data_IF_353529436706
#
_entry.id   IF_353529436706
#
_cell.length_a   1.000
_cell.length_b   1.000
_cell.length_c   1.000
_cell.angle_alpha   90.00
_cell.angle_beta   90.00
_cell.angle_gamma   90.00
#
_symmetry.space_group_name_H-M   'P 1'
#
loop_
_entity.id
_entity.type
_entity.pdbx_description
1 polymer ?
#
# COMPACT_ATOMS: atom_id res chain seq x y z
N UNK A 1 -23.21 41.08 10.48
CA UNK A 1 -21.74 39.95 9.74
C UNK A 1 -22.44 38.67 9.58
N UNK A 2 -22.84 37.95 8.99
CA UNK A 2 -23.59 36.66 8.99
C UNK A 2 -22.19 35.59 9.39
N UNK A 3 -22.82 34.99 10.78
CA UNK A 3 -21.42 34.30 11.41
C UNK A 3 -21.19 32.91 10.41
N UNK A 4 -19.91 32.66 9.94
CA UNK A 4 -19.30 31.67 8.88
C UNK A 4 -18.99 30.23 9.70
N UNK A 5 -19.70 29.91 10.50
CA UNK A 5 -18.87 28.75 11.23
C UNK A 5 -18.02 27.78 10.20
N UNK A 6 -18.34 27.23 9.58
CA UNK A 6 -16.99 26.71 8.42
C UNK A 6 -15.69 27.65 8.39
N UNK A 7 -15.54 27.97 8.59
CA UNK A 7 -14.24 29.58 8.57
C UNK A 7 -14.28 29.37 9.73
N UNK A 8 -14.69 28.87 11.02
CA UNK A 8 -13.83 29.25 12.23
C UNK A 8 -13.31 27.70 12.85
N UNK A 9 -13.42 26.74 11.50
CA UNK A 9 -13.30 25.34 11.86
C UNK A 9 -12.03 25.19 11.06
N UNK A 10 -11.49 25.99 10.20
CA UNK A 10 -10.44 25.75 9.44
C UNK A 10 -9.00 25.46 9.83
N UNK A 11 -7.85 24.55 10.17
CA UNK A 11 -7.03 24.48 9.99
C UNK A 11 -5.91 24.71 9.03
N UNK A 12 -4.54 25.48 9.28
CA UNK A 12 -3.73 26.23 8.81
C UNK A 12 -3.28 24.32 8.07
N UNK A 13 -3.08 24.11 6.92
CA UNK A 13 -2.78 23.28 5.85
C UNK A 13 -1.02 23.07 6.60
N UNK A 14 -1.01 22.06 6.34
CA UNK A 14 0.79 21.70 7.04
C UNK A 14 0.73 19.61 6.26
N UNK A 15 2.29 20.05 5.36
CA UNK A 15 2.57 18.41 5.24
C UNK A 15 3.66 18.12 5.98
N UNK A 16 3.75 17.23 6.95
CA UNK A 16 5.22 17.01 7.87
C UNK A 16 5.80 18.52 8.88
N UNK A 17 4.68 18.84 8.81
CA UNK A 17 5.18 20.38 9.36
C UNK A 17 5.88 21.90 8.47
N UNK A 18 6.00 21.59 7.27
CA UNK A 18 5.48 22.15 6.30
C UNK A 18 4.60 22.75 5.82
N UNK A 19 4.34 24.40 5.94
CA UNK A 19 2.95 25.28 5.89
C UNK A 19 2.82 25.38 5.16
N UNK A 20 1.48 25.55 4.05
CA UNK A 20 1.18 25.64 3.17
C UNK A 20 -0.29 26.44 2.72
N UNK A 21 -0.78 27.10 1.73
CA UNK A 21 -2.49 27.46 1.60
C UNK A 21 -2.66 25.85 0.70
N UNK A 22 -4.17 25.92 0.82
CA UNK A 22 -4.71 25.02 0.02
C UNK A 22 -5.79 25.72 -0.85
N UNK A 23 -5.74 25.80 -2.29
CA UNK A 23 -6.91 26.63 -3.16
C UNK A 23 -7.77 25.62 -3.52
N UNK A 24 -7.46 24.42 -3.54
CA UNK A 24 -8.32 23.23 -4.41
C UNK A 24 -7.93 22.09 -3.44
N UNK A 25 -8.88 21.02 -2.66
CA UNK A 25 -8.80 20.04 -1.98
C UNK A 25 -9.84 19.31 -2.88
N UNK A 26 -9.42 17.79 -3.61
CA UNK A 26 -10.29 16.87 -3.63
C UNK A 26 -10.16 15.72 -3.24
N UNK A 27 -11.40 14.84 -2.62
CA UNK A 27 -10.95 13.50 -1.78
C UNK A 27 -11.54 12.66 -2.74
N UNK A 28 -10.96 11.53 -3.22
CA UNK A 28 -11.88 10.29 -3.71
C UNK A 28 -11.14 8.92 -2.35
N UNK A 29 -12.34 8.27 -2.33
CA UNK A 29 -12.47 7.10 -1.92
C UNK A 29 -13.65 6.49 -2.09
N UNK A 30 -14.25 5.48 -1.54
CA UNK A 30 -15.31 4.94 -1.77
C UNK A 30 -15.14 2.97 -1.20
N UNK A 31 -15.85 1.72 -2.02
CA UNK A 31 -15.27 0.96 -1.90
C UNK A 31 -15.44 0.14 -3.20
N UNK A 32 -14.58 -1.22 -3.51
CA UNK A 32 -13.99 -1.90 -4.64
C UNK A 32 -15.35 -2.87 -4.58
N UNK A 33 -16.26 -2.42 -6.26
CA UNK A 33 -17.50 -3.44 -6.38
C UNK A 33 -16.90 -4.31 -7.15
N UNK A 34 -17.37 -5.91 -7.16
CA UNK A 34 -16.59 -6.28 -8.46
C UNK A 34 -18.64 -6.48 -8.91
N UNK A 35 -19.07 -6.05 -9.78
CA UNK A 35 -20.16 -6.66 -9.78
C UNK A 35 -20.15 -8.32 -11.17
N UNK A 36 -20.93 -9.18 -10.81
CA UNK A 36 -20.97 -10.36 -11.12
C UNK A 36 -22.37 -10.15 -11.82
N UNK A 37 -21.93 -10.74 -13.53
CA UNK A 37 -23.29 -10.66 -14.72
C UNK A 37 -23.52 -12.26 -14.74
N UNK A 38 -24.72 -12.69 -14.93
CA UNK A 38 -25.08 -13.96 -15.20
C UNK A 38 -25.61 -14.41 -16.17
N UNK A 39 -25.50 -14.92 -17.31
CA UNK A 39 -26.14 -15.01 -18.29
C UNK A 39 -27.97 -14.93 -18.23
N UNK A 40 -29.02 -14.48 -18.75
CA UNK A 40 -30.57 -14.71 -18.64
C UNK A 40 -30.74 -13.94 -17.12
N UNK A 41 -29.62 -13.38 -16.72
CA UNK A 41 -30.40 -12.71 -15.89
C UNK A 41 -30.36 -11.05 -15.29
N UNK A 42 -31.36 -10.91 -15.36
CA UNK A 42 -31.69 -8.88 -15.19
C UNK A 42 -30.93 -8.15 -14.11
N UNK A 43 -30.56 -8.36 -13.10
CA UNK A 43 -30.35 -7.99 -11.65
C UNK A 43 -28.61 -9.14 -11.86
N UNK A 44 -27.80 -7.79 -11.72
CA UNK A 44 -25.91 -8.56 -11.21
C UNK A 44 -26.12 -8.52 -9.84
N UNK A 45 -25.15 -9.20 -8.93
CA UNK A 45 -24.49 -9.28 -8.15
C UNK A 45 -23.17 -8.45 -7.87
N UNK A 46 -22.92 -7.50 -7.07
CA UNK A 46 -22.23 -6.76 -6.84
C UNK A 46 -21.77 -7.71 -5.18
N UNK A 47 -19.98 -8.08 -5.83
CA UNK A 47 -19.56 -8.23 -4.54
C UNK A 47 -18.87 -6.82 -4.12
N UNK A 48 -18.65 -6.97 -2.51
CA UNK A 48 -18.22 -5.99 -1.87
C UNK A 48 -16.62 -6.82 -1.54
N UNK A 49 -15.44 -6.28 -2.14
CA UNK A 49 -14.39 -6.51 -1.89
C UNK A 49 -13.47 -5.14 -0.70
N UNK A 50 -14.17 -4.93 0.05
CA UNK A 50 -13.83 -4.07 1.08
C UNK A 50 -13.38 -2.33 0.41
N UNK A 51 -12.49 -1.73 1.42
CA UNK A 51 -12.88 -0.02 1.21
C UNK A 51 -11.55 0.02 0.07
N UNK A 52 -12.06 0.66 -0.58
CA UNK A 52 -10.57 1.28 -1.54
C UNK A 52 -9.96 2.55 -0.30
N UNK A 53 -8.48 2.76 -0.56
CA UNK A 53 -7.23 3.72 -0.11
C UNK A 53 -8.47 4.69 -0.53
N UNK A 54 -7.52 6.34 0.83
CA UNK A 54 -8.24 6.88 0.06
C UNK A 54 -7.31 7.91 -0.79
N UNK A 55 -7.67 8.82 -1.66
CA UNK A 55 -6.29 9.46 -2.00
C UNK A 55 -7.00 11.16 -2.55
N UNK A 56 -5.77 11.74 -1.95
CA UNK A 56 -6.22 13.46 -2.03
C UNK A 56 -5.53 13.91 -3.22
N UNK A 57 -6.31 14.80 -4.02
CA UNK A 57 -5.39 15.95 -4.54
C UNK A 57 -5.29 17.12 -4.04
N UNK A 58 -4.28 17.86 -3.64
CA UNK A 58 -4.52 19.07 -3.02
C UNK A 58 -3.40 20.32 -4.23
N UNK A 59 -4.42 21.23 -4.53
CA UNK A 59 -3.56 22.64 -5.44
C UNK A 59 -2.67 23.12 -4.18
N UNK A 60 -1.74 22.98 -3.54
CA UNK A 60 -1.09 23.96 -2.46
C UNK A 60 -0.64 25.38 -3.29
N UNK A 61 -0.54 26.76 -2.41
CA UNK A 61 0.09 27.58 -2.82
C UNK A 61 0.55 28.49 -2.00
N UNK A 62 1.87 28.51 -2.35
CA UNK A 62 2.71 29.92 -1.30
C UNK A 62 2.50 31.00 -1.34
N UNK A 63 2.58 32.50 -0.85
CA UNK A 63 2.10 33.71 -0.90
C UNK A 63 3.20 34.42 0.00
N UNK A 64 3.49 35.75 -0.63
CA UNK A 64 3.62 36.49 0.71
C UNK A 64 5.68 36.40 -0.12
N UNK A 65 6.31 38.00 1.31
CA UNK A 65 7.73 38.20 1.06
C UNK A 65 8.77 36.50 1.28
N UNK A 66 8.53 35.37 2.05
CA UNK A 66 8.73 34.49 2.24
C UNK A 66 8.29 33.42 1.18
N UNK A 67 7.79 33.58 0.27
CA UNK A 67 7.38 32.13 -0.36
C UNK A 67 8.14 31.36 -0.88
N UNK A 68 9.01 31.72 -1.40
CA UNK A 68 10.57 30.52 -1.38
C UNK A 68 11.10 29.73 -0.85
N UNK A 69 11.19 30.40 0.56
CA UNK A 69 11.33 29.84 1.71
C UNK A 69 9.99 28.33 1.82
N UNK A 70 8.99 28.89 2.37
CA UNK A 70 8.28 28.06 2.41
C UNK A 70 7.70 27.13 1.49
N UNK A 71 8.01 27.87 -0.01
CA UNK A 71 8.09 26.30 -1.44
C UNK A 71 8.93 25.28 -1.06
N UNK A 72 10.27 25.86 -0.78
CA UNK A 72 11.82 25.39 -0.53
C UNK A 72 11.70 24.14 0.89
N UNK A 73 11.02 24.38 1.89
CA UNK A 73 10.68 23.51 2.71
C UNK A 73 9.44 22.70 2.44
N UNK A 74 8.44 23.07 2.00
CA UNK A 74 7.30 22.07 0.85
C UNK A 74 8.16 21.34 0.10
N UNK A 75 8.80 21.60 -0.53
CA UNK A 75 9.71 20.52 -1.37
C UNK A 75 10.58 19.60 -0.94
N UNK A 76 11.18 19.74 -0.25
CA UNK A 76 12.38 19.19 1.17
C UNK A 76 11.56 17.82 1.62
N UNK A 77 10.13 18.47 2.17
CA UNK A 77 9.07 17.66 2.78
C UNK A 77 8.53 16.62 2.27
N UNK A 78 8.51 16.95 0.55
CA UNK A 78 7.90 16.14 -0.34
C UNK A 78 8.64 15.02 -0.56
N UNK A 79 10.28 16.21 -1.14
CA UNK A 79 11.30 14.88 -1.42
C UNK A 79 11.48 13.80 -0.70
N UNK A 80 11.09 13.58 0.83
CA UNK A 80 11.89 12.94 2.08
C UNK A 80 11.17 11.84 2.02
N UNK A 81 11.79 10.51 2.11
CA UNK A 81 11.09 9.16 2.13
C UNK A 81 10.12 8.76 3.27
N UNK A 82 9.12 8.35 3.61
CA UNK A 82 8.23 7.45 4.37
C UNK A 82 6.98 8.06 4.36
N UNK A 83 6.21 7.96 5.04
CA UNK A 83 4.82 8.50 5.39
C UNK A 83 5.15 9.20 6.44
N UNK A 84 3.59 10.14 5.96
CA UNK A 84 3.95 11.77 6.47
C UNK A 84 2.05 12.01 6.97
N UNK A 85 2.52 12.66 8.35
CA UNK A 85 0.89 13.89 8.53
C UNK A 85 0.69 14.96 7.53
N UNK A 86 -0.36 14.55 7.02
CA UNK A 86 -1.29 15.79 5.61
C UNK A 86 -2.38 16.24 7.19
N UNK A 87 -2.35 17.53 7.22
CA UNK A 87 -3.40 18.54 7.81
C UNK A 87 -4.06 19.72 6.89
N UNK A 88 -5.26 18.97 6.28
CA UNK A 88 -5.90 19.02 5.65
C UNK A 88 -6.99 20.25 6.19
N UNK A 89 -7.41 21.95 5.76
CA UNK A 89 -7.85 22.78 6.23
C UNK A 89 -9.53 22.47 6.46
N UNK A 90 -9.71 21.29 5.84
CA UNK A 90 -11.50 20.99 5.81
C UNK A 90 -11.54 19.44 6.50
N UNK A 91 -10.79 18.58 5.77
CA UNK A 91 -10.87 17.23 5.79
C UNK A 91 -10.39 16.67 7.27
N UNK A 92 -9.69 17.50 7.62
CA UNK A 92 -8.51 16.59 9.14
C UNK A 92 -7.32 16.74 9.04
N UNK A 93 -6.58 15.56 9.41
CA UNK A 93 -5.59 14.98 9.69
C UNK A 93 -5.55 13.06 9.18
N UNK A 94 -4.43 12.96 8.28
CA UNK A 94 -3.97 11.52 7.65
C UNK A 94 -3.00 11.41 7.69
N UNK A 95 -2.67 10.10 7.82
CA UNK A 95 -1.26 10.01 7.49
C UNK A 95 -1.08 9.58 6.14
N UNK A 96 0.01 10.14 5.32
CA UNK A 96 -0.61 10.12 3.91
C UNK A 96 1.15 9.43 3.25
N UNK A 97 1.21 9.00 2.07
CA UNK A 97 2.45 8.82 1.37
C UNK A 97 1.67 10.29 0.10
N UNK A 98 3.42 11.29 -0.35
CA UNK A 98 2.67 11.91 -1.70
C UNK A 98 3.22 11.17 -2.99
N UNK A 99 2.59 11.62 -4.10
CA UNK A 99 2.99 11.00 -5.19
C UNK A 99 4.09 12.34 -6.22
N UNK A 100 4.20 11.80 -7.05
CA UNK A 100 4.70 12.90 -8.59
C UNK A 100 3.93 14.48 -8.03
N UNK A 101 4.52 15.59 -7.61
CA UNK A 101 4.03 17.09 -7.51
C UNK A 101 5.06 17.68 -8.71
N UNK A 102 3.73 18.81 -9.02
CA UNK A 102 3.94 19.73 -10.23
C UNK A 102 4.17 20.98 -9.63
N UNK A 103 5.51 21.63 -9.63
CA UNK A 103 5.58 22.93 -8.97
C UNK A 103 5.20 23.79 -10.27
N UNK A 104 4.77 25.04 -10.28
CA UNK A 104 4.36 26.24 -11.45
C UNK A 104 4.64 27.42 -10.71
N UNK A 105 5.51 28.38 -11.48
CA UNK A 105 6.00 29.78 -10.73
C UNK A 105 5.20 30.53 -12.07
N UNK A 106 4.82 31.49 -12.10
CA UNK A 106 4.61 32.47 -13.47
C UNK A 106 5.33 34.12 -12.61
N UNK A 107 6.14 34.23 -14.18
CA UNK A 107 6.74 35.41 -14.28
C UNK A 107 5.48 36.98 -13.77
N UNK A 108 4.83 36.24 -14.40
CA UNK A 108 3.49 37.57 -14.23
C UNK A 108 2.77 37.80 -12.86
N UNK A 109 3.34 36.78 -11.63
CA UNK A 109 2.85 36.44 -10.11
C UNK A 109 3.91 36.74 -9.32
N UNK A 110 4.56 37.26 -9.22
CA UNK A 110 5.95 37.53 -8.56
C UNK A 110 5.31 37.19 -6.87
N UNK A 111 6.19 36.74 -6.20
CA UNK A 111 5.62 36.13 -5.16
C UNK A 111 4.37 35.42 -4.80
N UNK A 112 4.20 34.38 -5.58
CA UNK A 112 3.50 32.99 -5.61
C UNK A 112 3.83 32.17 -6.29
N UNK A 113 3.63 31.22 -5.52
CA UNK A 113 3.82 29.59 -6.46
C UNK A 113 2.53 28.85 -6.24
N UNK A 114 2.36 28.29 -6.91
CA UNK A 114 1.48 26.62 -7.39
C UNK A 114 1.84 25.33 -7.22
N UNK A 115 1.18 24.62 -6.48
CA UNK A 115 1.90 23.12 -6.12
C UNK A 115 0.82 22.19 -6.56
N UNK A 116 1.27 21.23 -7.11
CA UNK A 116 -0.01 20.46 -7.05
C UNK A 116 0.24 18.58 -6.51
N UNK A 117 -0.30 18.23 -6.02
CA UNK A 117 0.62 17.15 -5.11
C UNK A 117 -0.91 16.12 -4.92
N UNK A 118 -1.03 14.94 -5.57
CA UNK A 118 -1.58 14.06 -5.15
C UNK A 118 -0.81 13.46 -3.59
N UNK A 119 -2.33 13.39 -2.91
CA UNK A 119 -1.56 11.90 -1.61
C UNK A 119 -2.34 10.81 -1.90
N UNK A 120 -1.90 10.07 -1.14
CA UNK A 120 -2.33 8.45 -1.07
C UNK A 120 -2.67 7.93 0.52
N UNK A 121 -3.34 7.33 0.89
CA UNK A 121 -3.59 7.15 2.40
C UNK A 121 -2.53 6.15 2.50
N UNK A 122 -2.08 6.21 3.84
CA UNK A 122 -0.53 5.21 4.06
C UNK A 122 -1.34 3.95 4.88
N UNK A 123 -1.66 3.11 4.27
CA UNK A 123 -2.11 1.99 5.04
C UNK A 123 -0.62 1.45 6.03
N UNK A 124 -1.20 0.33 7.07
CA UNK A 124 -0.27 -0.27 7.69
C UNK A 124 0.85 -1.18 7.09
N UNK A 125 1.94 -0.77 7.44
CA UNK A 125 2.66 -1.33 6.12
C UNK A 125 2.19 -2.87 6.26
N UNK A 126 2.00 -3.60 5.83
CA UNK A 126 1.83 -5.12 5.17
C UNK A 126 2.85 -5.69 5.16
N UNK A 127 3.80 -5.65 6.49
CA UNK A 127 4.74 -6.94 6.36
C UNK A 127 4.12 -8.56 5.98
N UNK A 128 4.56 -8.73 4.81
CA UNK A 128 4.26 -10.07 4.44
C UNK A 128 4.84 -10.80 5.05
N UNK A 129 5.22 -10.45 6.66
CA UNK A 129 4.98 -11.93 7.62
C UNK A 129 5.07 -13.53 6.65
N UNK A 130 5.60 -13.92 6.00
CA UNK A 130 5.47 -15.18 5.94
C UNK A 130 4.94 -16.05 7.14
N UNK A 131 4.31 -16.29 7.52
CA UNK A 131 4.08 -16.50 8.92
C UNK A 131 5.09 -17.87 9.35
N UNK A 132 5.94 -18.23 10.36
CA UNK A 132 6.14 -18.64 11.00
C UNK A 132 5.54 -19.77 10.38
N UNK A 133 4.20 -20.26 10.66
CA UNK A 133 3.76 -21.71 9.98
C UNK A 133 3.95 -22.39 9.10
N UNK A 134 4.24 -21.77 8.13
CA UNK A 134 4.37 -21.76 6.26
C UNK A 134 6.12 -22.20 6.57
N UNK A 135 6.81 -21.79 6.93
CA UNK A 135 8.38 -22.27 6.97
C UNK A 135 8.79 -23.41 8.06
N UNK A 136 7.68 -23.42 9.09
CA UNK A 136 8.04 -24.76 10.16
C UNK A 136 6.94 -25.91 9.05
N UNK A 137 5.88 -25.56 8.38
CA UNK A 137 5.44 -26.61 8.08
C UNK A 137 6.43 -27.01 6.50
N UNK A 138 7.60 -26.15 6.07
CA UNK A 138 7.90 -26.76 4.57
C UNK A 138 9.14 -27.46 5.55
N UNK A 139 9.60 -26.92 6.60
CA UNK A 139 10.61 -27.80 7.32
C UNK A 139 10.74 -29.28 7.14
N UNK A 140 9.12 -29.24 8.41
CA UNK A 140 8.54 -30.78 8.72
C UNK A 140 8.29 -31.12 7.62
N UNK A 141 7.92 -30.79 6.40
CA UNK A 141 7.73 -31.85 5.15
C UNK A 141 8.95 -32.31 4.50
N UNK A 142 9.87 -31.61 4.88
CA UNK A 142 11.99 -31.48 4.09
C UNK A 142 12.31 -33.25 5.16
N UNK A 143 11.76 -32.70 6.65
CA UNK A 143 12.61 -33.80 7.78
C UNK A 143 12.25 -35.10 7.18
N UNK A 144 10.61 -35.04 7.19
CA UNK A 144 9.56 -36.53 7.10
C UNK A 144 10.21 -36.93 5.48
N UNK A 145 10.61 -36.43 4.65
CA UNK A 145 10.78 -36.83 3.31
C UNK A 145 12.51 -37.11 3.46
N UNK A 146 13.49 -36.65 4.79
CA UNK A 146 14.66 -37.27 4.53
C UNK A 146 14.23 -38.65 5.35
N UNK A 147 13.54 -38.36 6.45
CA UNK A 147 13.77 -39.80 7.06
C UNK A 147 12.93 -41.18 6.66
N UNK A 148 12.20 -40.73 5.28
CA UNK A 148 11.24 -41.59 4.88
C UNK A 148 12.24 -42.02 3.74
N UNK A 149 13.75 -41.35 3.16
CA UNK A 149 14.32 -41.83 2.09
C UNK A 149 15.40 -43.08 3.02
N UNK A 150 15.35 -42.32 4.39
CA UNK A 150 16.75 -43.00 5.45
C UNK A 150 16.07 -44.37 5.49
N UNK A 151 14.60 -44.36 5.97
CA UNK A 151 14.04 -45.74 6.14
C UNK A 151 13.89 -46.57 5.16
N UNK A 152 13.75 -45.93 4.05
CA UNK A 152 13.59 -46.84 2.57
C UNK A 152 14.69 -47.26 1.79
N UNK A 153 15.67 -46.70 1.84
CA UNK A 153 16.97 -46.65 1.77
C UNK A 153 17.78 -48.35 2.04
N UNK A 154 17.49 -48.28 3.04
CA UNK A 154 18.47 -49.58 3.93
C UNK A 154 17.75 -50.78 3.96
N UNK A 155 16.08 -50.97 3.37
CA UNK A 155 15.88 -51.86 3.49
C UNK A 155 15.46 -52.72 1.85
N UNK A 156 15.97 -51.36 0.51
CA UNK A 156 15.78 -51.43 -0.70
C UNK A 156 17.99 -52.18 -1.29
N UNK A 157 18.29 -51.71 -0.13
CA UNK A 157 19.38 -52.38 -1.12
C UNK A 157 20.20 -53.23 -0.34
N UNK A 158 19.77 -54.18 0.84
CA UNK A 158 20.17 -55.50 1.55
C UNK A 158 19.07 -56.77 0.15
N UNK A 159 18.14 -56.33 0.03
CA UNK A 159 17.16 -56.94 -0.97
C UNK A 159 18.36 -57.21 -2.47
N UNK A 160 19.08 -56.61 -3.20
CA UNK A 160 19.71 -56.79 -4.34
C UNK A 160 21.26 -57.31 -3.84
N UNK A 161 21.73 -57.19 -2.92
CA UNK A 161 22.89 -57.65 -2.48
C UNK A 161 22.78 -59.08 -1.91
N UNK A 162 22.05 -60.08 -1.89
CA UNK A 162 21.81 -61.19 -1.58
C UNK A 162 22.14 -62.18 -2.75
N UNK A 163 22.95 -62.25 -3.21
CA UNK A 163 23.68 -63.32 -4.26
C UNK A 163 23.14 -64.57 -3.63
N UNK A 164 22.39 -65.11 -2.83
CA UNK A 164 22.68 -66.51 -2.39
C UNK A 164 20.43 -66.78 -2.60
N UNK A 165 20.00 -65.74 -2.89
CA UNK A 165 18.47 -65.74 -3.10
C UNK A 165 18.13 -67.11 -4.32
N UNK A 166 17.73 -67.86 -4.08
CA UNK A 166 17.10 -68.93 -4.62
C UNK A 166 16.16 -68.54 -5.61
N UNK A 167 16.29 -68.43 -7.29
CA UNK A 167 15.20 -67.89 -7.92
C UNK A 167 14.32 -69.20 -7.93
N UNK A 168 13.53 -69.05 -6.66
CA UNK A 168 12.04 -70.13 -7.01
C UNK A 168 11.49 -69.90 -8.40
N UNK A 169 11.75 -70.44 -9.31
CA UNK A 169 10.81 -70.45 -10.38
C UNK A 169 9.31 -70.87 -9.94
N UNK A 170 8.57 -70.10 -10.52
CA UNK A 170 7.19 -70.24 -10.94
C UNK A 170 6.59 -71.48 -11.65
N UNK A 171 6.40 -72.52 -11.38
CA UNK A 171 5.59 -73.34 -12.12
C UNK A 171 4.33 -73.72 -12.10
N UNK A 172 3.90 -74.01 -13.33
CA UNK A 172 2.59 -74.12 -13.93
C UNK A 172 1.35 -73.82 -13.12
#
# INVERSE_FOLDING_TARGET
>A
MADSPWRDRLRPASFRGAVFYVEVGARSGGRRIAPHEFPKRDTPYPEDMGRKGRSFAVTAYCVGPDYQDQRDDLIFELETEGVGTLVHPTYGEFEVKNGVFNLVERRERGGYCEIEIPFFEAGEDAAFTVSDATQNQVQMSADGAEQAVAAGGDQGLYALRDPNRPLTGGGA
#
